data_IF_926270482099
#
_entry.id   IF_926270482099
#
_cell.length_a   1.000
_cell.length_b   1.000
_cell.length_c   1.000
_cell.angle_alpha   90.00
_cell.angle_beta   90.00
_cell.angle_gamma   90.00
#
_symmetry.space_group_name_H-M   'P 1'
#
loop_
_entity.id
_entity.type
_entity.pdbx_description
1 polymer ?
#
# COMPACT_ATOMS: atom_id res chain seq x y z
N UNK A 1 -15.15 17.34 2.74
CA UNK A 1 -13.92 15.66 3.14
C UNK A 1 -12.76 15.58 2.55
N UNK A 2 -11.51 15.58 3.45
CA UNK A 2 -10.22 15.52 2.80
C UNK A 2 -9.83 13.94 2.07
N UNK A 3 -9.61 13.94 0.97
CA UNK A 3 -9.20 12.58 0.32
C UNK A 3 -7.60 12.57 0.68
N UNK A 4 -6.73 12.16 0.98
CA UNK A 4 -5.68 11.64 0.93
C UNK A 4 -5.35 11.05 -0.36
N UNK A 5 -4.68 10.84 -1.43
CA UNK A 5 -4.24 10.31 -2.35
C UNK A 5 -3.28 9.44 -1.54
N UNK A 6 -3.54 8.13 -1.86
CA UNK A 6 -2.17 7.00 -1.36
C UNK A 6 -1.32 7.24 -2.59
N UNK A 7 0.21 7.32 -2.05
CA UNK A 7 1.22 7.17 -2.72
C UNK A 7 1.67 5.78 -2.57
N UNK A 8 2.02 4.68 -3.49
CA UNK A 8 3.01 3.23 -3.66
C UNK A 8 4.58 3.98 -2.37
N UNK A 9 4.89 3.56 -1.44
CA UNK A 9 5.87 4.00 -0.88
C UNK A 9 7.01 3.22 -1.35
N UNK A 10 7.05 2.20 -2.33
CA UNK A 10 8.27 1.83 -3.50
C UNK A 10 8.35 2.84 -4.29
N UNK A 11 7.29 3.45 -5.39
CA UNK A 11 7.67 4.05 -6.45
C UNK A 11 7.27 5.17 -6.69
N UNK A 12 6.19 5.67 -5.70
CA UNK A 12 6.20 7.01 -5.41
C UNK A 12 4.56 7.53 -6.01
N UNK A 13 4.40 6.91 -7.41
CA UNK A 13 3.07 6.77 -8.10
C UNK A 13 1.74 6.56 -7.02
N UNK A 14 0.78 7.16 -7.66
CA UNK A 14 -0.75 7.36 -6.86
C UNK A 14 -1.84 6.25 -7.63
N UNK A 15 -0.60 5.59 -8.82
CA UNK A 15 -1.27 4.90 -8.87
C UNK A 15 -2.25 3.51 -8.45
N UNK A 16 -2.67 3.38 -7.57
CA UNK A 16 -2.54 2.51 -6.23
C UNK A 16 -4.02 2.38 -6.18
N UNK A 17 -4.46 1.21 -5.65
CA UNK A 17 -6.12 0.68 -5.94
C UNK A 17 -6.17 -0.25 -4.42
N UNK A 18 -7.33 -0.24 -3.66
CA UNK A 18 -7.41 -0.79 -2.80
C UNK A 18 -7.86 -2.23 -2.70
N UNK A 19 -7.05 -3.16 -2.28
CA UNK A 19 -7.12 -5.01 -2.56
C UNK A 19 -7.59 -5.74 -1.19
N UNK A 20 -9.05 -5.67 -0.88
CA UNK A 20 -9.34 -6.67 -0.08
C UNK A 20 -8.34 -6.06 1.45
N UNK A 21 -8.80 -6.78 2.76
CA UNK A 21 -8.48 -6.49 3.97
C UNK A 21 -7.32 -7.79 4.13
N UNK A 22 -5.99 -7.37 5.07
CA UNK A 22 -5.40 -8.28 5.46
C UNK A 22 -6.43 -9.32 6.88
N UNK A 23 -5.77 -10.03 7.42
CA UNK A 23 -5.92 -10.87 8.07
C UNK A 23 -6.18 -9.80 9.73
N UNK A 24 -5.47 -8.98 9.87
CA UNK A 24 -5.86 -7.60 10.78
C UNK A 24 -6.57 -6.70 10.75
N UNK A 25 -7.23 -6.90 9.53
CA UNK A 25 -8.40 -6.12 8.90
C UNK A 25 -7.83 -4.78 8.62
N UNK A 26 -6.49 -4.81 8.16
CA UNK A 26 -5.63 -3.58 7.96
C UNK A 26 -6.01 -3.25 6.25
N UNK A 27 -6.29 -1.94 5.51
CA UNK A 27 -6.60 -2.23 4.21
C UNK A 27 -4.83 -2.39 3.49
N UNK A 28 -5.15 -3.55 2.46
CA UNK A 28 -4.09 -3.91 1.74
C UNK A 28 -4.51 -2.95 0.43
N UNK A 29 -3.25 -2.39 0.06
CA UNK A 29 -3.02 -1.95 -1.53
C UNK A 29 -2.47 -2.46 -2.20
N UNK A 30 -2.91 -2.32 -3.71
CA UNK A 30 -2.75 -2.63 -5.02
C UNK A 30 -1.72 -1.32 -5.87
N UNK A 31 -0.16 -1.41 -6.17
CA UNK A 31 -0.08 -0.41 -6.77
C UNK A 31 -0.45 -0.85 -8.59
N UNK A 32 -0.46 -0.31 -9.29
CA UNK A 32 -0.85 -1.00 -10.77
C UNK A 32 0.39 -0.50 -11.64
N UNK A 33 1.26 0.45 -11.32
CA UNK A 33 2.41 0.78 -12.30
C UNK A 33 3.26 -0.53 -12.14
N UNK A 34 3.76 -0.82 -13.61
CA UNK A 34 4.26 -2.32 -14.02
C UNK A 34 5.58 -2.07 -13.61
N UNK A 35 6.19 -1.24 -14.01
CA UNK A 35 7.52 -1.13 -13.44
C UNK A 35 7.88 -1.30 -11.62
N UNK A 36 7.09 -1.06 -10.95
CA UNK A 36 7.20 -1.29 -9.25
C UNK A 36 7.47 -2.70 -9.23
N UNK A 37 8.78 -2.69 -8.14
CA UNK A 37 9.04 -4.00 -8.17
C UNK A 37 7.69 -4.31 -7.09
N UNK A 38 6.80 -3.91 -6.06
CA UNK A 38 6.37 -4.11 -5.07
C UNK A 38 5.48 -3.77 -5.89
N UNK A 39 4.41 -4.77 -5.95
CA UNK A 39 2.76 -4.78 -6.37
C UNK A 39 1.62 -4.96 -5.20
N UNK A 40 2.24 -5.20 -3.79
CA UNK A 40 1.06 -4.73 -2.86
C UNK A 40 1.77 -4.47 -1.80
N UNK A 41 1.34 -3.32 -1.11
CA UNK A 41 1.68 -3.18 0.47
C UNK A 41 0.40 -2.84 0.95
N UNK A 42 1.15 -2.61 2.78
CA UNK A 42 0.20 -1.90 3.41
C UNK A 42 0.51 -0.46 3.92
N UNK A 43 -0.37 0.43 3.76
CA UNK A 43 -0.63 1.48 4.41
C UNK A 43 0.83 1.72 5.94
N UNK A 44 -0.47 0.71 6.62
CA UNK A 44 0.06 1.14 8.13
C UNK A 44 0.89 -0.56 8.79
N UNK A 45 1.97 -0.53 8.84
CA UNK A 45 2.92 -1.73 8.75
C UNK A 45 2.98 -1.56 10.54
N UNK A 46 2.42 -2.79 11.12
CA UNK A 46 2.20 -2.68 12.49
C UNK A 46 3.70 -3.06 13.09
N UNK A 47 4.21 -4.21 12.20
CA UNK A 47 5.47 -5.28 12.74
C UNK A 47 6.85 -4.07 12.04
N UNK A 48 6.77 -3.39 12.79
CA UNK A 48 8.75 -3.18 13.08
C UNK A 48 8.99 -4.57 13.22
N UNK A 49 10.28 -4.63 11.91
CA UNK A 49 10.94 -6.02 11.54
C UNK A 49 11.63 -5.71 12.78
N UNK A 50 11.75 -7.08 13.15
CA UNK A 50 12.90 -7.23 14.07
C UNK A 50 14.54 -7.38 13.88
N UNK A 51 15.10 -5.99 14.47
CA UNK A 51 16.61 -6.12 13.86
C UNK A 51 17.51 -6.95 14.93
#
# INVERSE_FOLDING_TARGET
>A
MVLIPVRCPHCGHEDVVKRGKAENGKQRYLCQHTDCPVKTFLLDYDYQGCV
#
